data_IF_360324167784
#
_entry.id   IF_360324167784
#
_cell.length_a   1.000
_cell.length_b   1.000
_cell.length_c   1.000
_cell.angle_alpha   90.00
_cell.angle_beta   90.00
_cell.angle_gamma   90.00
#
_symmetry.space_group_name_H-M   'P 1'
#
loop_
_entity.id
_entity.type
_entity.pdbx_description
1 polymer ?
#
# COMPACT_ATOMS: atom_id res chain seq x y z
N UNK A 1 10.93 -3.48 -7.30
CA UNK A 1 12.56 -3.04 -7.85
C UNK A 1 13.56 -3.93 -8.15
N UNK A 2 14.23 -3.25 -9.02
CA UNK A 2 15.21 -4.49 -10.07
C UNK A 2 16.02 -4.48 -8.98
N UNK A 3 16.48 -4.03 -7.71
CA UNK A 3 17.68 -4.14 -6.72
C UNK A 3 17.70 -5.82 -6.35
N UNK A 4 18.63 -6.29 -5.92
CA UNK A 4 19.19 -6.84 -5.49
C UNK A 4 18.47 -6.93 -3.63
N UNK A 5 17.41 -8.04 -2.87
CA UNK A 5 17.37 -7.52 -1.03
C UNK A 5 18.45 -7.16 -0.78
N UNK A 6 19.64 -7.53 -1.17
CA UNK A 6 20.80 -7.33 0.10
C UNK A 6 21.35 -5.84 -0.05
N UNK A 7 21.08 -4.89 -1.55
CA UNK A 7 21.02 -3.67 -1.87
C UNK A 7 21.01 -2.79 -0.83
N UNK A 8 19.99 -3.15 -0.01
CA UNK A 8 19.32 -2.28 0.97
C UNK A 8 18.26 -0.83 0.65
N UNK A 9 18.39 -1.31 -0.23
CA UNK A 9 17.38 -0.18 -1.00
C UNK A 9 16.07 0.32 -0.50
N UNK A 10 15.97 1.82 -0.92
CA UNK A 10 15.01 2.42 0.03
C UNK A 10 13.51 2.00 -1.34
N UNK A 11 14.39 1.84 -2.34
CA UNK A 11 12.22 1.48 -3.35
C UNK A 11 11.45 0.20 -3.10
N UNK A 12 12.15 -0.45 -2.30
CA UNK A 12 11.80 -2.19 -1.47
C UNK A 12 10.82 -1.62 -0.36
N UNK A 13 9.15 -2.15 -0.36
CA UNK A 13 8.41 -1.77 0.40
C UNK A 13 9.17 -2.76 1.46
N UNK A 14 8.83 -2.41 2.85
CA UNK A 14 7.84 -1.78 3.85
C UNK A 14 8.42 -0.10 3.48
N UNK A 15 9.60 0.74 2.48
CA UNK A 15 9.72 1.94 2.45
C UNK A 15 9.01 2.45 1.63
N UNK A 16 8.47 3.35 2.04
CA UNK A 16 7.48 4.48 0.76
C UNK A 16 8.13 5.38 -0.44
N UNK A 17 9.17 5.12 -0.65
CA UNK A 17 9.99 5.58 -1.57
C UNK A 17 9.27 5.86 -3.17
N UNK A 18 8.97 5.01 -3.28
CA UNK A 18 8.02 4.67 -4.97
C UNK A 18 6.77 5.49 -4.58
N UNK A 19 6.27 5.31 -3.81
CA UNK A 19 4.52 5.95 -3.08
C UNK A 19 5.04 7.61 -2.93
N UNK A 20 6.06 7.77 -2.25
CA UNK A 20 5.87 9.52 -2.64
C UNK A 20 6.76 10.38 -3.72
N UNK A 21 7.87 9.52 -4.26
CA UNK A 21 7.95 9.99 -5.63
C UNK A 21 6.69 9.71 -6.70
N UNK A 22 5.84 8.82 -7.10
CA UNK A 22 4.54 8.78 -7.63
C UNK A 22 3.87 10.23 -7.14
N UNK A 23 3.87 10.17 -6.09
CA UNK A 23 2.67 11.78 -5.42
C UNK A 23 3.28 12.91 -5.91
N UNK A 24 4.62 13.04 -5.83
CA UNK A 24 5.35 14.26 -6.26
C UNK A 24 5.21 14.17 -7.39
N UNK A 25 5.60 13.17 -8.42
CA UNK A 25 5.36 13.03 -10.03
C UNK A 25 3.91 13.19 -10.81
N UNK A 26 3.36 13.18 -10.03
CA UNK A 26 1.99 12.86 -10.49
C UNK A 26 0.74 13.81 -10.04
N UNK A 27 1.50 14.77 -8.64
CA UNK A 27 0.52 15.69 -7.80
C UNK A 27 -0.78 14.79 -7.05
N UNK A 28 -0.08 13.42 -6.81
CA UNK A 28 -1.38 13.24 -6.18
C UNK A 28 -1.36 13.02 -4.53
N UNK A 29 -2.83 12.74 -4.04
CA UNK A 29 -2.69 13.29 -2.51
C UNK A 29 -3.23 11.87 -1.73
N UNK A 30 -1.93 11.59 -1.03
CA UNK A 30 -1.83 10.29 -0.93
C UNK A 30 -3.23 10.55 0.75
N UNK A 31 -3.56 11.27 1.47
CA UNK A 31 -4.48 11.31 2.20
C UNK A 31 -5.46 10.84 1.83
N UNK A 32 -6.27 10.99 0.76
CA UNK A 32 -6.74 10.64 0.14
C UNK A 32 -7.00 9.03 -0.75
N UNK A 33 -5.88 8.75 -0.75
CA UNK A 33 -5.62 7.71 -1.88
C UNK A 33 -5.87 6.11 -1.19
N UNK A 34 -6.20 5.18 -1.97
CA UNK A 34 -6.45 4.03 -1.71
C UNK A 34 -4.91 3.36 -1.86
N UNK A 35 -4.07 2.40 -0.68
CA UNK A 35 -3.77 0.74 -0.94
C UNK A 35 -3.96 -0.14 -0.15
N UNK A 36 -3.97 -0.93 -1.77
CA UNK A 36 -4.88 -2.47 -1.63
C UNK A 36 -3.48 -3.53 -1.96
N UNK A 37 -3.47 -3.98 -1.24
CA UNK A 37 -1.88 -5.31 -1.19
C UNK A 37 -2.59 -6.19 -0.64
N UNK A 38 -1.57 -7.63 -1.21
CA UNK A 38 -1.75 -9.17 -1.02
C UNK A 38 -0.43 -9.13 0.49
N UNK A 39 0.38 -8.20 0.71
CA UNK A 39 1.43 -8.63 1.46
C UNK A 39 1.76 -7.45 2.49
N UNK A 40 2.05 -7.95 4.15
CA UNK A 40 2.23 -6.84 5.11
C UNK A 40 2.92 -5.93 4.55
N UNK A 41 4.04 -5.67 3.74
CA UNK A 41 4.86 -4.81 2.89
C UNK A 41 4.08 -3.66 2.30
N UNK A 42 3.10 -3.98 1.75
CA UNK A 42 2.64 -3.15 0.89
C UNK A 42 1.33 -1.94 2.30
N UNK A 43 1.02 -2.46 2.94
CA UNK A 43 0.64 -2.26 3.98
C UNK A 43 0.96 -1.46 4.86
N UNK A 44 2.54 -1.45 5.01
CA UNK A 44 3.58 -0.68 5.61
C UNK A 44 3.90 0.30 5.14
N UNK A 45 4.32 0.19 3.28
CA UNK A 45 5.01 1.10 2.89
C UNK A 45 3.35 2.34 2.57
N UNK A 46 2.20 1.89 2.62
CA UNK A 46 1.06 2.72 2.47
C UNK A 46 1.11 3.28 3.70
N UNK A 47 1.15 2.90 5.19
CA UNK A 47 1.19 3.90 6.28
C UNK A 47 2.51 4.68 6.53
N UNK A 48 3.29 4.40 6.10
CA UNK A 48 4.83 5.00 6.25
C UNK A 48 4.84 6.38 5.24
N UNK A 49 3.84 5.75 4.10
CA UNK A 49 3.28 6.97 2.87
C UNK A 49 2.41 7.94 3.47
N UNK A 50 1.83 7.92 4.45
CA UNK A 50 0.92 8.75 4.81
C UNK A 50 -0.46 8.54 4.21
N UNK A 51 -0.78 7.01 3.60
CA UNK A 51 -1.83 6.54 3.18
C UNK A 51 -3.36 5.95 4.12
N UNK A 52 -4.08 6.56 4.29
CA UNK A 52 -4.82 6.20 5.53
C UNK A 52 -6.11 4.84 5.28
N UNK A 53 -6.38 4.78 3.84
CA UNK A 53 -7.12 3.85 3.55
C UNK A 53 -6.74 2.71 2.78
N UNK A 54 -6.71 1.77 3.80
CA UNK A 54 -5.73 0.50 3.26
C UNK A 54 -6.62 -0.81 3.32
N UNK A 55 -6.40 -1.73 2.15
CA UNK A 55 -7.02 -3.13 2.12
C UNK A 55 -6.01 -3.73 1.93
N UNK A 56 -6.25 -4.94 3.09
CA UNK A 56 -5.40 -6.16 2.80
C UNK A 56 -6.64 -7.48 1.99
N UNK A 57 -5.63 -8.04 0.95
CA UNK A 57 -6.49 -9.01 0.13
C UNK A 57 -5.53 -10.45 0.97
N UNK A 58 -6.17 -11.22 1.76
CA UNK A 58 -6.05 -12.43 2.23
C UNK A 58 -6.48 -12.96 3.73
N UNK A 59 -6.36 -13.79 4.24
CA UNK A 59 -6.38 -14.20 5.51
C UNK A 59 -5.68 -14.05 6.79
N UNK A 60 -4.38 -13.77 6.57
CA UNK A 60 -3.22 -13.14 7.32
C UNK A 60 -3.45 -12.15 8.41
N UNK A 61 -2.55 -12.24 9.15
CA UNK A 61 -2.79 -11.15 10.26
C UNK A 61 -2.33 -9.65 9.43
N UNK A 62 -3.23 -8.50 9.56
CA UNK A 62 -2.53 -7.35 9.10
C UNK A 62 -2.51 -6.23 9.83
N UNK A 63 -1.96 -4.71 9.51
CA UNK A 63 -1.91 -3.87 10.02
C UNK A 63 -3.11 -3.03 9.22
N UNK A 64 -3.64 -3.90 8.07
CA UNK A 64 -4.46 -2.61 6.95
C UNK A 64 -5.97 -2.49 7.57
N UNK A 65 -6.59 -0.81 7.43
CA UNK A 65 -7.56 -0.63 7.64
C UNK A 65 -9.13 -1.74 7.79
N UNK A 66 -8.90 -1.94 6.57
CA UNK A 66 -9.76 -2.97 6.03
C UNK A 66 -8.95 -4.48 5.35
N UNK A 67 -9.81 -5.75 5.71
CA UNK A 67 -9.53 -6.71 5.34
C UNK A 67 -10.27 -7.76 4.18
N UNK A 68 -9.99 -7.91 3.03
CA UNK A 68 -10.86 -8.85 2.31
C UNK A 68 -10.44 -10.70 1.85
N UNK A 69 -11.07 -11.38 0.89
CA UNK A 69 -10.76 -12.18 0.18
C UNK A 69 -10.13 -12.15 -1.43
N UNK A 70 -10.83 -11.21 -1.81
CA UNK A 70 -10.39 -11.21 -3.77
C UNK A 70 -10.80 -9.49 -3.56
N UNK A 71 -10.16 -9.14 -4.79
CA UNK A 71 -9.86 -7.80 -5.00
C UNK A 71 -11.62 -7.32 -5.60
N UNK A 72 -12.73 -8.16 -5.80
CA UNK A 72 -14.18 -7.91 -6.39
C UNK A 72 -14.38 -7.25 -4.98
N UNK A 73 -13.96 -7.90 -3.84
CA UNK A 73 -14.71 -7.50 -2.16
C UNK A 73 -14.31 -5.87 -1.90
N UNK A 74 -13.04 -5.39 -2.74
CA UNK A 74 -12.83 -3.82 -2.25
C UNK A 74 -13.79 -2.79 -2.72
N UNK A 75 -14.79 -3.45 -3.68
CA UNK A 75 -16.20 -2.19 -4.21
C UNK A 75 -16.62 -2.10 -3.32
N UNK A 76 -17.39 -3.19 -2.55
CA UNK A 76 -18.10 -2.62 -1.74
C UNK A 76 -17.50 -1.28 -0.38
N UNK A 77 -16.22 -1.40 -0.43
CA UNK A 77 -15.75 -0.36 0.96
C UNK A 77 -14.86 0.35 0.18
N UNK A 78 -14.98 1.05 -0.97
CA UNK A 78 -14.37 2.10 -1.90
C UNK A 78 -15.83 2.83 -1.60
N UNK A 79 -16.46 2.41 -2.63
CA UNK A 79 -17.78 2.98 -3.03
C UNK A 79 -18.67 3.22 -1.40
N UNK A 80 -18.58 3.07 -0.50
CA UNK A 80 -19.28 3.44 0.46
C UNK A 80 -18.89 4.85 0.77
#
# INVERSE_FOLDING_TARGET
CPHDPKEQCECRKPHPKMLLEAANEFNIDLTNSWMIGDKESDIEAAINAGINNTIFIGNKKTKAKFKVKSILDTIAIIKS
#
